data_IF_737846306616
#
_entry.id   IF_737846306616
#
_cell.length_a   1.000
_cell.length_b   1.000
_cell.length_c   1.000
_cell.angle_alpha   90.00
_cell.angle_beta   90.00
_cell.angle_gamma   90.00
#
_symmetry.space_group_name_H-M   'P 1'
#
loop_
_entity.id
_entity.type
_entity.pdbx_description
1 polymer ?
#
# COMPACT_ATOMS: atom_id res chain seq x y z
N UNK A 1 1.05 25.66 -9.58
CA UNK A 1 -0.12 24.78 -9.42
C UNK A 1 0.51 23.22 -9.51
N UNK A 2 1.80 23.06 -8.46
CA UNK A 2 1.63 21.81 -8.64
C UNK A 2 0.87 20.75 -8.31
N UNK A 3 0.72 20.13 -9.19
CA UNK A 3 -0.31 18.75 -9.24
C UNK A 3 0.48 17.87 -9.02
N UNK A 4 0.92 17.76 -7.62
CA UNK A 4 0.15 16.56 -6.73
C UNK A 4 -0.14 15.64 -7.37
N UNK A 5 0.43 14.55 -7.96
CA UNK A 5 -0.07 13.44 -8.10
C UNK A 5 -1.27 12.97 -7.18
N UNK A 6 -2.76 13.11 -7.05
CA UNK A 6 -3.86 12.86 -6.27
C UNK A 6 -3.81 11.69 -6.79
N UNK A 7 -3.46 10.35 -6.24
CA UNK A 7 -3.46 9.52 -6.80
C UNK A 7 -4.85 9.49 -6.18
N UNK A 8 -6.53 9.36 -7.11
CA UNK A 8 -7.48 9.21 -6.80
C UNK A 8 -8.37 8.63 -6.05
N UNK A 9 -7.10 7.70 -5.12
CA UNK A 9 -7.28 6.68 -4.30
C UNK A 9 -7.17 6.90 -2.70
N UNK A 10 -7.72 6.14 -2.01
CA UNK A 10 -7.39 5.50 -0.62
C UNK A 10 -5.91 5.80 -0.51
N UNK A 11 -4.96 4.82 -0.85
CA UNK A 11 -3.74 4.82 -0.89
C UNK A 11 -2.74 6.43 -1.12
N UNK A 12 -2.03 6.66 -0.22
CA UNK A 12 -1.33 7.38 -0.80
C UNK A 12 0.38 7.24 -1.08
N UNK A 13 1.22 7.57 -1.71
CA UNK A 13 2.71 6.97 -1.81
C UNK A 13 3.36 8.66 -1.19
N UNK A 14 4.08 8.10 -0.89
CA UNK A 14 4.81 9.84 -0.88
C UNK A 14 5.95 10.20 -2.45
N UNK A 15 5.70 11.81 -2.42
CA UNK A 15 6.02 12.62 -3.37
C UNK A 15 7.11 12.24 -4.00
N UNK A 16 7.30 12.51 -5.96
CA UNK A 16 8.14 11.96 -6.32
C UNK A 16 9.15 12.49 -5.75
N UNK A 17 10.81 11.79 -5.76
CA UNK A 17 11.82 12.66 -5.68
C UNK A 17 11.89 13.82 -6.55
N UNK A 18 12.53 15.14 -5.83
CA UNK A 18 11.91 16.41 -5.94
C UNK A 18 12.95 17.18 -7.02
N UNK A 19 13.20 16.37 -8.43
CA UNK A 19 13.94 16.80 -9.64
C UNK A 19 13.16 17.65 -9.86
N UNK A 20 11.93 17.45 -10.04
CA UNK A 20 10.69 19.09 -10.18
C UNK A 20 10.38 19.85 -8.90
N UNK A 21 10.64 19.61 -8.20
CA UNK A 21 10.61 20.91 -7.22
C UNK A 21 11.82 21.72 -7.70
N UNK A 22 10.46 23.06 -7.46
CA UNK A 22 11.84 24.33 -8.38
C UNK A 22 12.51 24.16 -7.38
N UNK A 23 13.76 25.40 -7.45
CA UNK A 23 14.62 25.20 -7.10
C UNK A 23 14.71 26.68 -5.56
N UNK A 24 12.98 26.47 -5.50
CA UNK A 24 12.88 27.51 -4.21
C UNK A 24 11.94 26.61 -2.94
N UNK A 25 11.89 25.48 -3.31
CA UNK A 25 10.95 24.18 -2.69
C UNK A 25 11.77 22.83 -2.00
N UNK A 26 12.41 23.40 -0.69
CA UNK A 26 12.72 22.14 0.06
C UNK A 26 11.97 21.16 0.37
N UNK A 27 12.16 19.86 -0.01
CA UNK A 27 11.72 18.82 0.11
C UNK A 27 11.86 18.27 1.79
N UNK A 28 10.68 17.61 1.96
CA UNK A 28 10.42 17.69 3.56
C UNK A 28 11.14 16.49 3.87
N UNK A 29 11.38 15.58 2.97
CA UNK A 29 12.91 14.71 3.64
C UNK A 29 14.14 15.47 3.99
N UNK A 30 14.41 16.16 3.27
CA UNK A 30 16.38 17.29 3.32
C UNK A 30 15.30 18.12 4.55
N UNK A 31 14.27 18.48 5.30
CA UNK A 31 14.02 18.86 6.28
C UNK A 31 14.40 18.14 7.62
N UNK A 32 13.67 16.64 7.39
CA UNK A 32 14.01 16.34 8.38
C UNK A 32 15.45 15.23 8.47
N UNK A 33 15.91 15.18 7.38
CA UNK A 33 17.19 14.45 7.67
C UNK A 33 18.59 15.26 7.41
N UNK A 34 18.30 16.51 6.87
CA UNK A 34 19.31 17.25 6.64
C UNK A 34 20.04 16.68 5.58
N UNK A 35 21.19 17.55 5.12
CA UNK A 35 21.91 17.33 4.07
C UNK A 35 22.80 15.57 3.84
N UNK A 36 22.53 14.94 5.20
CA UNK A 36 22.92 13.55 5.57
C UNK A 36 21.82 12.94 4.48
N UNK A 37 22.32 12.65 3.30
CA UNK A 37 21.30 11.44 2.64
C UNK A 37 21.79 10.56 2.29
N UNK A 38 20.89 9.52 2.77
CA UNK A 38 21.09 8.37 2.90
C UNK A 38 20.02 7.26 2.33
N UNK A 39 20.23 6.93 1.35
CA UNK A 39 19.46 6.28 0.06
C UNK A 39 17.95 5.18 0.52
N UNK A 40 18.79 4.62 1.80
CA UNK A 40 17.98 3.28 2.68
C UNK A 40 16.94 3.66 3.86
N UNK A 41 17.41 5.20 3.88
CA UNK A 41 16.52 5.89 4.63
C UNK A 41 15.73 7.12 4.23
N UNK A 42 15.64 7.05 2.88
CA UNK A 42 14.81 7.78 2.16
C UNK A 42 13.44 6.74 1.47
N UNK A 43 12.09 7.31 1.62
CA UNK A 43 11.13 7.01 1.33
C UNK A 43 11.32 6.80 -0.72
N UNK A 44 10.91 5.77 -1.39
CA UNK A 44 10.68 5.60 -2.95
C UNK A 44 9.68 5.98 -3.05
N UNK A 45 9.80 6.24 -4.68
CA UNK A 45 7.94 6.46 -5.19
C UNK A 45 7.16 5.46 -4.55
N UNK A 46 7.68 4.63 -4.71
CA UNK A 46 6.57 3.22 -4.67
C UNK A 46 6.18 2.97 -3.20
N UNK A 47 6.89 3.88 -2.17
CA UNK A 47 6.33 3.18 -0.87
C UNK A 47 5.39 4.28 -0.50
N UNK A 48 4.50 3.87 0.64
CA UNK A 48 3.09 4.29 1.18
C UNK A 48 3.47 4.73 2.02
N UNK A 49 2.48 5.84 2.31
CA UNK A 49 2.22 6.68 3.41
C UNK A 49 1.74 5.91 4.76
N UNK A 50 2.43 5.14 5.72
CA UNK A 50 2.25 4.72 6.91
C UNK A 50 0.70 5.34 7.92
N UNK A 51 -0.34 5.29 7.87
CA UNK A 51 -1.57 6.50 8.46
C UNK A 51 -1.21 5.54 9.86
N UNK A 52 -1.31 6.70 10.66
CA UNK A 52 -1.35 5.99 12.55
C UNK A 52 -3.38 5.96 12.95
N UNK A 53 -3.55 6.38 12.11
CA UNK A 53 -5.57 6.31 12.17
C UNK A 53 -6.40 6.76 11.86
N UNK A 54 -7.38 6.97 12.08
CA UNK A 54 -8.67 7.93 11.02
C UNK A 54 -8.14 9.32 12.03
N UNK A 55 -8.69 10.30 10.90
CA UNK A 55 -8.75 11.72 11.27
C UNK A 55 -8.85 11.65 12.82
N UNK A 56 -7.48 12.50 13.39
CA UNK A 56 -7.51 13.04 14.63
C UNK A 56 -7.07 12.25 15.01
N UNK A 57 -5.79 11.41 14.23
CA UNK A 57 -5.35 10.18 15.51
C UNK A 57 -3.60 10.92 15.91
N UNK A 58 -3.24 12.15 14.75
CA UNK A 58 -2.43 12.92 15.53
C UNK A 58 -2.85 14.29 16.40
N UNK A 59 -2.59 14.38 17.12
CA UNK A 59 -2.91 15.77 18.48
C UNK A 59 -3.13 16.93 17.74
N UNK A 60 -3.91 17.53 17.45
CA UNK A 60 -3.93 18.99 17.14
C UNK A 60 -4.59 19.86 17.83
N UNK A 61 -3.73 21.21 18.06
CA UNK A 61 -4.52 22.41 18.75
C UNK A 61 -5.21 23.37 17.96
N UNK A 62 -5.75 24.38 18.53
CA UNK A 62 -6.43 25.19 17.40
C UNK A 62 -5.55 26.61 17.47
N UNK A 63 -5.38 27.35 16.52
CA UNK A 63 -4.70 28.45 16.58
C UNK A 63 -5.55 29.45 17.29
N UNK A 64 -6.34 29.69 17.93
CA UNK A 64 -7.08 30.32 18.59
C UNK A 64 -7.04 30.24 20.21
N UNK A 65 -6.49 28.78 20.18
CA UNK A 65 -6.10 28.26 21.57
C UNK A 65 -4.42 28.81 22.15
N UNK A 66 -4.04 29.05 21.15
CA UNK A 66 -2.26 29.58 21.06
C UNK A 66 -2.59 30.90 21.69
N UNK A 67 -3.59 31.70 21.01
CA UNK A 67 -3.74 33.09 21.54
C UNK A 67 -4.48 33.14 22.46
N UNK A 68 -4.72 32.82 23.08
CA UNK A 68 -6.02 32.50 24.25
C UNK A 68 -5.00 32.60 25.69
N UNK A 69 -4.59 33.71 26.32
CA UNK A 69 -4.02 33.56 27.34
C UNK A 69 -4.57 32.78 28.62
N UNK A 70 -5.94 32.86 28.62
CA UNK A 70 -6.99 32.26 29.78
C UNK A 70 -6.42 30.73 30.22
N UNK A 71 -6.33 29.93 28.96
CA UNK A 71 -5.86 28.15 28.77
C UNK A 71 -5.22 28.02 27.91
N UNK A 72 -3.74 28.51 27.27
CA UNK A 72 -3.04 28.17 26.62
C UNK A 72 -2.76 26.36 26.84
N UNK A 73 -2.41 25.51 25.30
CA UNK A 73 -2.12 24.55 25.30
C UNK A 73 -0.80 24.29 26.10
N UNK A 74 -0.18 23.30 27.06
CA UNK A 74 0.62 22.87 27.90
C UNK A 74 2.03 22.97 26.84
N UNK A 75 3.02 23.62 27.25
CA UNK A 75 4.57 24.10 26.51
C UNK A 75 4.66 22.34 26.07
N UNK A 76 4.79 21.70 27.01
CA UNK A 76 5.23 20.21 26.41
C UNK A 76 4.09 19.80 24.84
N UNK A 77 3.24 20.59 24.58
CA UNK A 77 2.66 19.77 23.66
C UNK A 77 3.79 20.13 22.26
N UNK A 78 4.14 20.93 22.38
CA UNK A 78 4.98 21.84 21.28
C UNK A 78 6.87 21.98 21.31
N UNK A 79 7.00 21.66 22.50
CA UNK A 79 8.57 21.40 22.86
C UNK A 79 9.35 20.11 22.26
N UNK A 80 10.62 20.51 21.47
CA UNK A 80 11.03 19.43 20.80
C UNK A 80 9.72 18.85 19.69
N UNK A 81 9.20 19.27 19.01
CA UNK A 81 8.12 18.56 18.31
C UNK A 81 8.42 19.12 17.47
N UNK A 82 8.25 18.55 15.91
CA UNK A 82 7.80 18.72 14.90
C UNK A 82 6.32 19.32 14.92
N UNK A 83 5.84 20.81 14.56
CA UNK A 83 5.25 21.44 14.74
C UNK A 83 4.49 22.06 12.80
N UNK A 84 3.35 21.14 12.69
CA UNK A 84 2.86 21.60 11.59
C UNK A 84 1.16 22.58 11.65
N UNK A 85 1.47 23.44 11.03
CA UNK A 85 0.43 24.70 10.81
C UNK A 85 -0.24 24.55 9.94
N UNK A 86 -1.46 24.41 9.76
CA UNK A 86 -2.89 23.69 8.27
C UNK A 86 -3.79 24.72 8.62
N UNK A 87 -4.62 24.61 7.77
CA UNK A 87 -6.24 24.65 7.78
C UNK A 87 -6.99 23.88 7.83
N UNK A 88 -7.79 23.98 8.60
CA UNK A 88 -9.24 22.81 8.78
C UNK A 88 -10.31 23.53 7.96
N UNK A 89 -10.65 23.26 7.17
CA UNK A 89 -11.44 23.95 5.99
C UNK A 89 -12.07 22.31 6.05
N UNK A 90 -13.48 22.27 6.48
CA UNK A 90 -14.55 21.45 5.72
C UNK A 90 -15.53 21.45 4.82
N UNK A 91 -15.72 22.96 4.73
CA UNK A 91 -16.64 23.63 3.78
C UNK A 91 -15.76 24.62 2.70
N UNK A 92 -15.89 23.87 1.14
CA UNK A 92 -15.76 25.04 0.63
C UNK A 92 -16.21 26.46 0.57
N UNK A 93 -14.87 27.68 0.66
CA UNK A 93 -15.95 28.59 0.67
C UNK A 93 -15.08 29.14 -0.64
N UNK A 94 -16.05 30.08 -1.60
CA UNK A 94 -16.20 30.17 -2.89
C UNK A 94 -14.79 30.64 -3.25
N UNK A 95 -14.65 29.57 -4.45
CA UNK A 95 -13.19 29.50 -4.74
C UNK A 95 -12.08 28.56 -4.31
N UNK A 96 -12.30 28.64 -2.63
CA UNK A 96 -11.09 27.80 -1.79
C UNK A 96 -11.32 26.17 -2.06
N UNK A 97 -10.32 25.37 -3.09
CA UNK A 97 -10.27 23.64 -2.67
C UNK A 97 -10.77 23.30 -0.87
N UNK A 98 -11.34 22.93 -1.14
CA UNK A 98 -11.30 21.87 0.78
C UNK A 98 -10.26 20.93 0.51
N UNK A 99 -8.97 21.04 1.54
CA UNK A 99 -8.13 20.54 1.71
C UNK A 99 -7.51 19.31 2.46
N UNK A 100 -9.19 18.45 2.09
CA UNK A 100 -9.15 17.23 2.74
C UNK A 100 -9.47 15.91 1.70
N UNK A 101 -8.67 14.70 2.30
CA UNK A 101 -8.15 14.10 1.27
C UNK A 101 -9.06 12.80 2.23
N UNK A 102 -9.22 11.77 1.24
CA UNK A 102 -9.35 10.34 1.15
C UNK A 102 -8.42 9.24 1.75
N UNK A 103 -8.27 8.86 2.87
CA UNK A 103 -7.30 7.92 3.14
C UNK A 103 -8.06 6.34 3.51
N UNK A 104 -6.50 5.63 4.18
CA UNK A 104 -7.60 4.43 3.83
C UNK A 104 -8.45 3.53 5.01
N UNK A 105 -8.38 4.84 5.80
CA UNK A 105 -9.73 4.77 6.94
C UNK A 105 -11.18 5.56 6.44
N UNK A 106 -11.59 5.88 5.12
CA UNK A 106 -12.27 6.31 4.50
C UNK A 106 -12.47 7.61 5.18
N UNK A 107 -11.74 7.85 5.42
CA UNK A 107 -11.80 9.53 6.53
C UNK A 107 -11.72 10.62 5.77
N UNK A 108 -12.66 12.14 6.06
CA UNK A 108 -11.58 12.90 4.92
C UNK A 108 -10.83 13.51 6.19
N UNK A 109 -9.29 13.43 5.46
CA UNK A 109 -8.26 14.08 6.30
C UNK A 109 -7.96 15.18 6.15
N UNK A 110 -7.66 16.34 7.30
CA UNK A 110 -7.06 16.96 6.71
C UNK A 110 -5.55 17.03 5.96
N UNK A 111 -5.28 17.87 4.84
CA UNK A 111 -3.90 17.92 4.37
C UNK A 111 -2.71 17.80 5.77
N UNK A 112 -3.41 19.05 6.66
CA UNK A 112 -1.95 18.97 7.58
C UNK A 112 -2.01 17.88 8.51
N UNK A 113 -2.64 17.14 7.94
CA UNK A 113 -2.29 15.86 8.88
C UNK A 113 -1.64 14.74 8.14
N UNK A 114 -2.13 14.91 7.12
CA UNK A 114 -1.53 13.85 5.94
C UNK A 114 0.42 14.58 6.27
N UNK A 115 0.50 15.55 6.03
CA UNK A 115 2.32 16.16 6.20
C UNK A 115 2.38 15.66 7.53
N UNK A 116 2.01 15.84 8.53
CA UNK A 116 1.89 15.33 10.28
C UNK A 116 2.08 13.73 9.97
N UNK A 117 1.95 13.22 9.36
CA UNK A 117 2.01 11.27 9.31
C UNK A 117 3.17 11.09 8.38
N UNK A 118 3.49 11.74 7.38
CA UNK A 118 4.94 11.88 6.65
C UNK A 118 6.33 12.16 7.19
N UNK A 119 5.78 13.14 7.72
CA UNK A 119 7.18 13.91 8.61
C UNK A 119 7.34 12.74 9.65
N UNK A 120 6.35 12.08 10.71
CA UNK A 120 6.45 11.10 11.73
C UNK A 120 7.03 9.86 11.04
N UNK A 121 6.42 9.71 9.41
CA UNK A 121 6.99 8.40 9.17
C UNK A 121 8.38 8.77 8.84
N UNK A 122 9.07 9.31 8.30
CA UNK A 122 10.56 10.13 8.27
C UNK A 122 11.07 9.61 8.95
N UNK A 123 10.82 10.51 10.23
CA UNK A 123 11.47 10.70 11.78
C UNK A 123 11.37 8.79 12.26
N UNK A 124 10.17 8.29 12.43
CA UNK A 124 10.25 6.49 13.05
C UNK A 124 10.32 6.04 11.97
N UNK A 125 11.28 6.15 11.02
CA UNK A 125 11.53 5.24 9.34
C UNK A 125 10.25 4.16 9.47
N UNK A 126 9.01 4.56 9.59
CA UNK A 126 8.33 3.85 9.52
C UNK A 126 7.35 3.76 8.86
N UNK A 127 7.67 3.48 7.51
CA UNK A 127 6.64 3.86 6.44
C UNK A 127 6.92 2.50 5.87
N UNK A 128 5.34 2.07 4.81
CA UNK A 128 5.71 0.73 4.09
C UNK A 128 6.34 1.08 2.83
N UNK A 129 6.97 -0.14 2.92
CA UNK A 129 8.02 -0.06 1.93
C UNK A 129 7.62 -1.75 0.90
N UNK A 130 8.15 -0.73 -0.55
CA UNK A 130 7.52 -1.60 -1.78
C UNK A 130 8.96 -1.97 -2.34
N UNK A 131 9.09 -2.93 -2.78
CA UNK A 131 10.46 -3.89 -3.73
C UNK A 131 10.69 -2.86 -4.57
N UNK A 132 12.18 -3.33 -5.58
CA UNK A 132 11.97 -2.26 -6.46
C UNK A 132 11.49 -2.79 -8.00
N UNK A 133 10.64 -2.34 -8.57
CA UNK A 133 9.82 -2.76 -10.01
C UNK A 133 10.80 -3.87 -10.11
N UNK A 134 11.60 -4.30 -10.71
CA UNK A 134 12.49 -5.30 -11.36
C UNK A 134 12.57 -5.95 -10.64
N UNK A 135 12.75 -6.21 -9.02
CA UNK A 135 13.38 -7.16 -7.95
C UNK A 135 11.45 -7.67 -7.51
N UNK A 136 10.72 -7.13 -7.55
CA UNK A 136 9.03 -7.54 -7.53
C UNK A 136 8.67 -8.20 -9.10
N UNK A 137 9.01 -8.16 -9.94
CA UNK A 137 8.72 -8.82 -11.39
C UNK A 137 9.22 -10.24 -11.10
N UNK A 138 10.61 -9.72 -11.13
CA UNK A 138 11.17 -10.99 -11.06
C UNK A 138 10.82 -11.83 -10.07
N UNK A 139 10.89 -11.89 -8.89
CA UNK A 139 10.30 -12.85 -7.89
C UNK A 139 8.64 -13.33 -7.83
N UNK A 140 7.79 -12.02 -8.56
CA UNK A 140 6.30 -12.97 -8.85
C UNK A 140 6.58 -13.86 -10.20
N UNK A 141 7.36 -13.43 -11.06
CA UNK A 141 7.29 -14.55 -12.27
C UNK A 141 7.66 -15.60 -11.80
N UNK A 142 9.31 -15.94 -10.73
CA UNK A 142 9.71 -16.99 -10.44
C UNK A 142 8.58 -17.84 -9.59
N UNK A 143 7.83 -17.14 -8.62
CA UNK A 143 7.06 -17.98 -8.01
C UNK A 143 5.52 -18.48 -8.53
N UNK A 144 5.25 -17.46 -9.77
CA UNK A 144 4.41 -17.47 -10.82
C UNK A 144 4.57 -19.21 -11.32
N UNK A 145 5.80 -19.20 -12.36
CA UNK A 145 6.09 -20.08 -12.48
C UNK A 145 6.42 -21.82 -11.88
N UNK A 146 6.53 -21.64 -10.56
CA UNK A 146 7.16 -22.59 -9.88
C UNK A 146 5.34 -23.09 -9.46
N UNK A 147 4.44 -22.27 -9.10
CA UNK A 147 3.07 -22.79 -8.31
C UNK A 147 2.25 -22.86 -9.48
N UNK A 148 2.78 -22.68 -10.80
CA UNK A 148 1.76 -23.02 -12.37
C UNK A 148 2.33 -24.57 -12.28
N UNK A 149 3.81 -24.98 -12.48
CA UNK A 149 4.41 -26.10 -12.76
C UNK A 149 3.70 -26.90 -11.62
N UNK A 150 3.77 -26.82 -10.01
CA UNK A 150 2.93 -27.22 -9.20
C UNK A 150 1.87 -27.69 -9.28
N UNK A 151 0.49 -26.81 -9.70
CA UNK A 151 -0.59 -27.27 -9.87
C UNK A 151 -0.82 -28.14 -11.26
N UNK A 152 -0.25 -27.97 -12.20
CA UNK A 152 -0.58 -28.57 -13.32
C UNK A 152 0.09 -30.19 -13.42
N UNK A 153 1.17 -30.47 -12.48
CA UNK A 153 1.87 -31.89 -12.08
C UNK A 153 0.69 -32.76 -11.55
N UNK A 154 0.03 -32.10 -11.07
CA UNK A 154 -0.67 -32.94 -9.95
C UNK A 154 -1.97 -33.50 -10.61
N UNK A 155 -2.25 -34.38 -10.27
CA UNK A 155 -3.46 -35.24 -11.38
C UNK A 155 -4.51 -35.84 -11.35
N UNK A 156 -4.97 -36.02 -9.47
CA UNK A 156 -6.31 -35.61 -8.73
C UNK A 156 -7.31 -33.93 -8.99
N UNK A 157 -8.41 -33.79 -9.57
CA UNK A 157 -9.01 -32.78 -9.04
C UNK A 157 -8.81 -32.32 -7.90
N UNK A 158 -8.83 -33.05 -6.59
CA UNK A 158 -8.93 -32.60 -5.38
C UNK A 158 -8.09 -32.52 -4.77
N UNK A 159 -6.67 -33.07 -5.43
CA UNK A 159 -5.70 -32.30 -4.49
C UNK A 159 -4.96 -31.19 -5.43
N UNK A 160 -5.49 -30.59 -6.93
CA UNK A 160 -5.52 -29.48 -7.27
C UNK A 160 -6.12 -28.60 -6.49
N UNK A 161 -7.52 -28.31 -6.24
CA UNK A 161 -8.34 -28.17 -5.67
C UNK A 161 -7.97 -27.61 -4.02
N UNK A 162 -7.39 -28.68 -3.33
CA UNK A 162 -6.43 -28.34 -2.28
C UNK A 162 -5.67 -27.47 -1.95
N UNK A 163 -4.53 -27.86 -2.71
CA UNK A 163 -3.43 -26.78 -3.32
C UNK A 163 -3.61 -25.72 -3.29
N UNK A 164 -4.78 -25.35 -4.38
CA UNK A 164 -4.97 -24.03 -4.68
C UNK A 164 -5.57 -23.01 -3.24
N UNK A 165 -6.21 -23.63 -2.34
CA UNK A 165 -6.58 -23.35 -1.64
C UNK A 165 -5.86 -22.76 -0.44
N UNK A 166 -4.36 -24.11 -0.24
CA UNK A 166 -3.17 -23.80 0.82
C UNK A 166 -2.64 -22.83 0.32
N UNK A 167 -2.47 -22.32 -1.05
CA UNK A 167 -1.01 -21.58 -1.77
C UNK A 167 -1.96 -20.25 -1.78
N UNK A 168 -3.46 -20.02 -1.76
CA UNK A 168 -4.37 -19.09 -1.53
C UNK A 168 -4.22 -18.16 0.02
N UNK A 169 -4.16 -19.36 0.98
CA UNK A 169 -4.46 -19.37 2.20
C UNK A 169 -3.17 -18.85 2.79
N UNK A 170 -1.75 -19.45 2.30
CA UNK A 170 -0.43 -19.47 2.32
C UNK A 170 -0.09 -17.93 2.42
N UNK A 171 -0.77 -17.43 0.60
CA UNK A 171 -0.24 -16.03 0.29
C UNK A 171 -0.64 -15.24 0.95
N UNK A 172 -2.07 -15.27 0.79
CA UNK A 172 -2.80 -14.38 2.25
C UNK A 172 -2.05 -14.47 3.37
N UNK A 173 -1.78 -15.49 4.29
CA UNK A 173 -1.07 -14.90 5.55
C UNK A 173 0.03 -14.39 5.20
N UNK A 174 0.91 -14.68 4.57
CA UNK A 174 2.51 -14.33 3.84
C UNK A 174 2.27 -12.90 3.83
N UNK A 175 1.30 -12.32 3.04
CA UNK A 175 1.24 -10.71 2.51
C UNK A 175 0.86 -10.38 3.77
N UNK A 176 -0.26 -10.49 4.38
CA UNK A 176 -0.26 -9.97 5.64
C UNK A 176 0.64 -9.55 6.97
N UNK A 177 1.42 -10.41 6.57
CA UNK A 177 2.80 -11.05 8.05
C UNK A 177 3.44 -9.80 7.72
N UNK A 178 3.87 -9.71 6.13
CA UNK A 178 4.41 -8.80 5.47
C UNK A 178 3.85 -7.24 5.36
N UNK A 179 3.29 -6.52 5.57
CA UNK A 179 2.57 -5.71 5.90
C UNK A 179 2.72 -5.28 7.09
N UNK A 180 2.22 -5.99 8.44
CA UNK A 180 2.10 -5.45 9.69
C UNK A 180 4.28 -5.40 9.64
N UNK A 181 4.72 -6.61 8.75
CA UNK A 181 6.51 -5.67 9.11
C UNK A 181 6.79 -4.34 8.03
N UNK A 182 5.51 -3.68 7.56
CA UNK A 182 6.15 -2.76 6.88
C UNK A 182 5.92 -2.99 5.50
N UNK A 183 5.92 -3.90 4.86
CA UNK A 183 6.43 -4.58 3.81
C UNK A 183 4.88 -4.48 3.01
N UNK A 184 4.70 -3.71 1.90
CA UNK A 184 4.06 -3.90 0.29
C UNK A 184 4.41 -5.29 -0.62
N UNK A 185 3.17 -6.17 -0.06
CA UNK A 185 3.46 -7.18 -1.12
C UNK A 185 2.46 -7.22 -2.14
N UNK A 186 2.58 -7.41 -3.60
CA UNK A 186 1.28 -7.71 -4.32
C UNK A 186 0.31 -8.34 -3.79
N UNK A 187 -0.67 -8.98 -3.04
CA UNK A 187 -1.33 -10.04 -2.32
C UNK A 187 -2.46 -10.81 -3.34
N UNK A 188 -3.36 -9.43 -4.71
CA UNK A 188 -4.40 -10.29 -5.59
C UNK A 188 -3.71 -11.00 -7.09
N UNK A 189 -2.18 -10.24 -7.29
CA UNK A 189 -1.97 -10.89 -8.07
C UNK A 189 -1.50 -12.42 -8.55
N UNK A 190 -0.99 -13.16 -7.36
CA UNK A 190 -0.88 -14.35 -7.23
C UNK A 190 -2.22 -15.60 -6.93
N UNK A 191 -3.11 -14.61 -6.48
CA UNK A 191 -4.41 -15.41 -6.29
C UNK A 191 -5.41 -15.31 -7.46
N UNK A 192 -5.30 -14.26 -8.45
CA UNK A 192 -6.25 -14.56 -9.83
C UNK A 192 -5.16 -15.36 -10.44
N UNK A 193 -4.08 -15.13 -10.59
CA UNK A 193 -3.15 -16.42 -11.61
C UNK A 193 -3.65 -17.25 -11.19
N UNK A 194 -3.37 -17.85 -10.16
CA UNK A 194 -3.71 -19.04 -9.16
C UNK A 194 -5.03 -19.98 -10.14
N UNK A 195 -6.56 -18.78 -10.06
CA UNK A 195 -7.40 -19.36 -10.36
C UNK A 195 -7.57 -18.98 -11.83
N UNK A 196 -6.96 -18.32 -12.66
CA UNK A 196 -6.61 -18.82 -13.98
C UNK A 196 -5.91 -20.03 -14.23
N UNK A 197 -4.51 -20.81 -13.55
CA UNK A 197 -4.25 -21.87 -13.91
C UNK A 197 -5.46 -22.63 -13.40
N UNK A 198 -5.75 -22.70 -12.16
CA UNK A 198 -6.62 -23.59 -12.03
C UNK A 198 -7.64 -24.10 -12.55
N UNK A 199 -8.26 -23.19 -12.91
CA UNK A 199 -9.40 -23.37 -14.23
C UNK A 199 -8.92 -23.88 -15.48
N UNK A 200 -7.89 -23.54 -16.41
CA UNK A 200 -6.85 -23.85 -17.25
C UNK A 200 -6.47 -25.22 -16.84
N UNK A 201 -6.01 -26.18 -15.93
CA UNK A 201 -5.53 -27.62 -15.26
C UNK A 201 -6.91 -28.14 -15.50
N UNK A 202 -8.14 -27.50 -15.20
CA UNK A 202 -9.48 -28.63 -14.61
C UNK A 202 -10.02 -28.52 -16.65
N UNK A 203 -9.48 -27.71 -17.03
CA UNK A 203 -10.35 -27.90 -18.77
C UNK A 203 -9.32 -28.70 -19.30
N UNK A 204 -8.14 -28.61 -18.82
CA UNK A 204 -7.27 -29.73 -19.70
C UNK A 204 -7.51 -31.17 -19.27
N UNK A 205 -7.62 -31.42 -18.11
CA UNK A 205 -8.22 -32.91 -17.85
C UNK A 205 -9.47 -32.99 -17.98
N UNK A 206 -10.90 -32.42 -18.07
CA UNK A 206 -12.00 -32.74 -18.51
C UNK A 206 -11.68 -33.37 -20.09
N UNK A 207 -10.91 -32.49 -20.90
CA UNK A 207 -10.42 -32.93 -22.34
C UNK A 207 -10.00 -34.03 -22.14
N UNK A 208 -9.12 -34.22 -21.40
CA UNK A 208 -8.76 -35.31 -21.49
C UNK A 208 -9.29 -36.70 -20.78
N UNK A 209 -10.15 -36.59 -19.77
CA UNK A 209 -10.67 -37.31 -19.67
C UNK A 209 -11.94 -37.88 -20.98
N UNK A 210 -12.49 -36.92 -21.38
CA UNK A 210 -13.39 -36.78 -22.95
C UNK A 210 -12.41 -38.06 -23.77
N UNK A 211 -11.37 -37.50 -24.02
CA UNK A 211 -10.62 -38.32 -24.92
C UNK A 211 -10.41 -39.74 -24.72
N UNK A 212 -9.85 -39.83 -23.51
CA UNK A 212 -10.02 -41.00 -23.05
C UNK A 212 -11.70 -42.13 -23.15
N UNK A 213 -12.38 -41.25 -22.87
CA UNK A 213 -13.39 -42.33 -22.91
C UNK A 213 -13.80 -42.30 -24.07
N UNK A 214 -13.69 -41.79 -25.07
CA UNK A 214 -14.18 -42.32 -26.80
C UNK A 214 -13.07 -43.07 -27.33
N UNK A 215 -11.87 -43.53 -26.63
CA UNK A 215 -11.06 -44.54 -27.13
C UNK A 215 -10.98 -45.52 -26.35
N UNK A 216 -11.82 -45.59 -25.17
CA UNK A 216 -11.92 -46.73 -24.42
C UNK A 216 -14.01 -47.40 -24.46
N UNK A 217 -14.25 -46.17 -24.88
CA UNK A 217 -15.56 -47.40 -25.11
C UNK A 217 -16.20 -47.36 -23.73
N UNK A 218 -15.98 -46.32 -22.51
CA UNK A 218 -16.34 -46.68 -21.28
C UNK A 218 -16.94 -45.18 -20.88
N UNK A 219 -18.02 -45.23 -20.18
CA UNK A 219 -18.34 -44.01 -19.60
C UNK A 219 -17.41 -44.03 -18.12
N UNK A 220 -16.91 -42.87 -18.00
CA UNK A 220 -15.78 -42.79 -17.16
C UNK A 220 -16.91 -41.91 -16.27
N UNK A 221 -17.29 -42.39 -15.02
CA UNK A 221 -18.25 -41.13 -14.35
C UNK A 221 -17.12 -40.33 -13.83
N UNK A 222 -17.25 -39.10 -13.47
CA UNK A 222 -16.37 -37.90 -13.42
C UNK A 222 -16.71 -37.26 -11.98
#
# INVERSE_FOLDING_TARGET
MTNLPIDGAFLRRFPPDSHRASRFVTPMSHFVFGDDFHPEKHPTRRDFINFYGPKGAIPSYGFWQILDEGSPPPVSAFKDKFVIVGRRLTAPTDNVLTETFLTPFNSNTFGMEIHATIVGNLIEQNWIRRFSPSTERFFLFMLAGILTYALLSLRPFWTGASFLIAVIAGWLVFSFSMFLAGYFVPGALVVVQMLFVFLFSTMRYYKWAQNMQKLLGIKVDV
#
